data_IF_059667182368
#
_entry.id   IF_059667182368
#
_cell.length_a   1.000
_cell.length_b   1.000
_cell.length_c   1.000
_cell.angle_alpha   90.00
_cell.angle_beta   90.00
_cell.angle_gamma   90.00
#
_symmetry.space_group_name_H-M   'P 1'
#
loop_
_entity.id
_entity.type
_entity.pdbx_description
1 polymer ?
#
# COMPACT_ATOMS: atom_id res chain seq x y z
N UNK A 1 12.82 -10.99 22.71
CA UNK A 1 10.90 -11.06 22.92
C UNK A 1 10.76 -9.52 22.22
N UNK A 2 10.46 -9.13 20.74
CA UNK A 2 10.28 -8.12 20.41
C UNK A 2 9.36 -7.84 18.94
N UNK A 3 8.35 -9.04 19.23
CA UNK A 3 7.50 -8.82 18.31
C UNK A 3 6.22 -7.98 18.30
N UNK A 4 6.34 -7.50 19.42
CA UNK A 4 5.06 -6.45 19.40
C UNK A 4 5.18 -4.88 19.44
N UNK A 5 6.46 -4.65 19.76
CA UNK A 5 6.50 -3.09 19.24
C UNK A 5 6.78 -3.06 17.52
N UNK A 6 6.97 -3.89 16.59
CA UNK A 6 7.14 -3.70 15.21
C UNK A 6 5.72 -3.60 14.54
N UNK A 7 4.51 -4.18 14.99
CA UNK A 7 3.10 -4.48 15.10
C UNK A 7 2.88 -3.09 15.15
N UNK A 8 2.89 -2.08 16.09
CA UNK A 8 2.21 -1.41 16.13
C UNK A 8 2.67 -0.26 15.12
N UNK A 9 4.00 -0.09 15.08
CA UNK A 9 4.58 0.89 13.89
C UNK A 9 4.13 0.64 12.82
N UNK A 10 3.68 -1.01 12.37
CA UNK A 10 3.32 -0.86 10.69
C UNK A 10 2.01 -0.55 10.42
N UNK A 11 1.04 -0.50 11.25
CA UNK A 11 -0.41 -0.01 11.90
C UNK A 11 -0.48 1.25 11.72
N UNK A 12 0.60 2.35 12.22
CA UNK A 12 0.83 3.48 12.18
C UNK A 12 1.33 3.98 11.11
N UNK A 13 2.16 3.46 10.07
CA UNK A 13 2.99 3.81 9.37
C UNK A 13 1.68 3.47 7.88
N UNK A 14 0.89 2.71 8.21
CA UNK A 14 -0.44 2.78 6.82
C UNK A 14 -1.70 3.93 7.15
N UNK A 15 -1.96 3.84 8.62
CA UNK A 15 -2.68 5.41 8.90
C UNK A 15 -2.18 6.56 8.46
N UNK A 16 -1.02 6.73 8.23
CA UNK A 16 -0.24 7.91 7.60
C UNK A 16 -0.15 7.86 6.21
N UNK A 17 -0.28 6.55 5.38
CA UNK A 17 -0.10 6.39 4.06
C UNK A 17 -1.81 7.16 3.23
N UNK A 18 -2.80 6.33 4.31
CA UNK A 18 -3.90 6.86 3.64
C UNK A 18 -4.36 8.48 4.03
N UNK A 19 -3.86 8.84 5.27
CA UNK A 19 -3.74 10.28 5.07
C UNK A 19 -3.10 11.03 4.05
N UNK A 20 -1.86 10.59 3.99
CA UNK A 20 -1.73 11.03 2.51
C UNK A 20 -2.23 10.93 1.17
N UNK A 21 -2.80 9.90 0.87
CA UNK A 21 -3.72 9.25 -0.65
C UNK A 21 -4.72 10.49 -0.51
N UNK A 22 -4.57 12.23 -0.58
CA UNK A 22 -5.47 12.92 -1.02
C UNK A 22 -6.25 12.77 -1.77
N UNK A 23 -6.45 12.10 -3.00
CA UNK A 23 -7.41 11.62 -3.72
C UNK A 23 -8.39 10.62 -3.19
N UNK A 24 -9.79 10.69 -3.58
CA UNK A 24 -10.39 9.07 -3.31
C UNK A 24 -10.33 7.98 -3.98
N UNK A 25 -9.76 7.70 -5.54
CA UNK A 25 -9.38 6.64 -6.14
C UNK A 25 -7.82 6.38 -5.20
N UNK A 26 -6.79 7.17 -4.86
CA UNK A 26 -5.99 6.61 -3.97
C UNK A 26 -6.17 5.55 -2.84
N UNK A 27 -7.11 6.21 -2.10
CA UNK A 27 -7.58 5.62 -0.69
C UNK A 27 -8.24 4.60 -1.10
N UNK A 28 -9.21 3.93 -2.30
CA UNK A 28 -10.18 3.23 -3.06
C UNK A 28 -8.76 1.91 -3.30
N UNK A 29 -7.96 2.43 -3.71
CA UNK A 29 -6.83 1.21 -4.35
C UNK A 29 -6.17 0.95 -3.24
N UNK A 30 -5.76 1.59 -2.30
CA UNK A 30 -5.00 1.28 -0.89
C UNK A 30 -5.82 0.12 -0.35
N UNK A 31 -7.03 1.01 -0.30
CA UNK A 31 -7.98 0.02 0.63
C UNK A 31 -7.85 -1.49 -0.11
N UNK A 32 -8.46 -1.48 -1.25
CA UNK A 32 -8.43 -2.90 -1.87
C UNK A 32 -7.05 -3.68 -1.79
N UNK A 33 -6.12 -2.96 -1.87
CA UNK A 33 -4.61 -3.76 -1.78
C UNK A 33 -4.79 -4.54 -0.17
N UNK A 34 -4.95 -3.62 0.95
CA UNK A 34 -5.08 -3.62 2.37
C UNK A 34 -5.73 -5.62 2.34
N UNK A 35 -6.99 -4.98 1.88
CA UNK A 35 -8.02 -6.09 2.03
C UNK A 35 -7.60 -7.51 0.94
N UNK A 36 -6.59 -7.49 0.08
CA UNK A 36 -6.27 -8.60 -0.30
C UNK A 36 -4.61 -8.76 0.30
N UNK A 37 -4.17 -8.18 1.06
CA UNK A 37 -3.21 -8.77 1.58
C UNK A 37 -3.44 -9.59 3.43
N UNK A 38 -4.51 -8.17 3.71
CA UNK A 38 -5.40 -9.43 4.72
C UNK A 38 -5.88 -10.92 4.18
N UNK A 39 -6.59 -10.74 3.44
CA UNK A 39 -7.27 -11.65 2.63
C UNK A 39 -6.06 -13.20 2.23
N UNK A 40 -5.37 -12.90 2.13
CA UNK A 40 -3.89 -13.80 1.93
C UNK A 40 -3.50 -14.18 2.67
N UNK A 41 -3.83 -13.66 3.81
CA UNK A 41 -3.40 -14.02 5.45
C UNK A 41 -1.61 -13.43 5.68
N UNK A 42 -1.62 -12.63 5.33
CA UNK A 42 -0.28 -11.99 4.95
C UNK A 42 -0.30 -10.53 5.77
N UNK A 43 1.09 -10.67 6.40
CA UNK A 43 0.85 -9.43 7.63
C UNK A 43 1.17 -8.25 6.42
N UNK A 44 0.13 -7.46 7.01
CA UNK A 44 0.00 -6.29 6.45
C UNK A 44 0.84 -5.11 6.98
N UNK A 45 2.13 -4.78 6.17
CA UNK A 45 3.17 -4.15 6.18
C UNK A 45 3.70 -3.43 4.82
N UNK A 46 4.69 -2.27 4.86
CA UNK A 46 5.19 -2.24 3.78
C UNK A 46 5.65 -2.71 2.59
N UNK A 47 6.45 -3.84 2.93
CA UNK A 47 6.67 -4.74 1.83
C UNK A 47 5.49 -5.51 1.14
N UNK A 48 4.53 -5.65 2.15
CA UNK A 48 3.08 -6.42 1.67
C UNK A 48 2.51 -5.44 0.53
N UNK A 49 2.73 -4.27 0.68
CA UNK A 49 2.04 -3.18 -0.07
C UNK A 49 2.77 -3.29 -1.32
N UNK A 50 3.99 -2.45 -1.15
CA UNK A 50 4.71 -2.90 -2.29
C UNK A 50 4.67 -3.42 -3.51
N UNK A 51 4.41 -4.59 -2.98
CA UNK A 51 4.92 -6.15 -3.72
C UNK A 51 3.03 -6.01 -4.73
N UNK A 52 2.42 -5.86 -4.04
CA UNK A 52 1.14 -5.92 -4.24
C UNK A 52 0.73 -4.87 -5.58
N UNK A 53 1.32 -3.58 -5.19
CA UNK A 53 0.99 -2.33 -6.01
C UNK A 53 1.95 -2.74 -7.49
N UNK A 54 3.23 -3.46 -7.20
CA UNK A 54 4.02 -3.32 -8.18
C UNK A 54 3.59 -4.70 -9.03
N UNK A 55 3.06 -6.04 -8.32
CA UNK A 55 2.27 -6.86 -9.43
C UNK A 55 1.08 -6.40 -9.95
N UNK A 56 0.65 -5.33 -9.60
CA UNK A 56 -0.27 -4.30 -10.55
C UNK A 56 -0.51 -3.39 -11.43
N UNK A 57 1.26 -2.66 -11.49
CA UNK A 57 1.85 -2.19 -12.23
C UNK A 57 2.08 -3.24 -13.44
N UNK A 58 2.64 -4.15 -13.63
CA UNK A 58 3.17 -5.29 -14.22
C UNK A 58 1.95 -5.42 -15.21
N UNK A 59 0.88 -5.66 -14.72
CA UNK A 59 -0.49 -5.54 -15.64
C UNK A 59 -1.17 -4.42 -15.42
N UNK A 60 -0.81 -3.56 -15.59
CA UNK A 60 -1.55 -2.25 -15.71
C UNK A 60 -1.61 -1.93 -17.18
N UNK A 61 -2.66 -1.32 -18.37
CA UNK A 61 -3.55 -1.26 -19.46
C UNK A 61 -3.32 0.05 -19.49
N UNK A 62 -2.08 0.95 -19.32
CA UNK A 62 -2.26 1.99 -19.82
C UNK A 62 -1.48 2.84 -19.04
N UNK A 63 -0.92 4.01 -20.01
CA UNK A 63 0.08 4.97 -19.29
C UNK A 63 -0.71 5.87 -17.42
N UNK A 64 -1.78 6.20 -17.76
CA UNK A 64 -2.60 6.26 -16.85
C UNK A 64 -3.03 5.45 -15.40
N UNK A 65 -2.82 4.17 -15.65
CA UNK A 65 -2.69 2.96 -13.98
C UNK A 65 -1.66 2.98 -14.01
N UNK A 66 -0.49 2.83 -14.93
CA UNK A 66 0.91 3.09 -14.60
C UNK A 66 1.24 3.95 -13.91
N UNK A 67 0.60 5.11 -13.96
CA UNK A 67 1.33 6.47 -13.24
C UNK A 67 0.61 6.52 -11.70
N UNK A 68 -1.10 6.03 -12.02
CA UNK A 68 -1.58 6.12 -10.31
C UNK A 68 -0.93 5.27 -9.70
N UNK A 69 -0.64 3.84 -10.13
CA UNK A 69 0.84 3.09 -9.10
C UNK A 69 2.05 3.46 -8.82
N UNK A 70 2.61 4.09 -9.93
CA UNK A 70 3.63 4.95 -9.41
C UNK A 70 3.52 6.33 -8.14
N UNK A 71 2.35 6.65 -8.34
CA UNK A 71 1.99 7.61 -7.48
C UNK A 71 1.65 7.06 -5.93
N UNK A 72 0.99 5.91 -6.12
CA UNK A 72 0.70 5.19 -4.83
C UNK A 72 2.29 4.69 -4.32
N UNK A 73 2.77 4.21 -4.95
CA UNK A 73 3.97 3.53 -4.67
C UNK A 73 4.84 4.70 -3.94
N UNK A 74 5.33 6.10 -4.39
CA UNK A 74 5.62 7.33 -3.75
C UNK A 74 5.35 7.60 -2.42
N UNK A 75 4.43 7.05 -2.40
CA UNK A 75 3.24 7.62 -0.96
C UNK A 75 4.03 6.70 0.10
N UNK A 76 4.71 5.31 -0.67
CA UNK A 76 5.15 4.11 0.50
C UNK A 76 7.09 4.82 0.76
N UNK A 77 7.23 5.65 -0.13
CA UNK A 77 8.97 5.80 0.16
C UNK A 77 8.89 7.33 0.65
N UNK A 78 8.22 8.13 0.73
CA UNK A 78 8.10 9.36 1.46
C UNK A 78 8.15 9.46 2.65
N UNK A 79 9.68 9.45 3.47
CA UNK A 79 9.99 9.41 5.20
C UNK A 79 9.13 11.24 5.67
#
# INVERSE_FOLDING_TARGET
MQQKDYVADSAAAIAHYFEKAALPTQQETLGQVVVEILSDGRNLNRKSLCTKLLSRLEKADGPEEEQHYHMLLGLLFER
#
